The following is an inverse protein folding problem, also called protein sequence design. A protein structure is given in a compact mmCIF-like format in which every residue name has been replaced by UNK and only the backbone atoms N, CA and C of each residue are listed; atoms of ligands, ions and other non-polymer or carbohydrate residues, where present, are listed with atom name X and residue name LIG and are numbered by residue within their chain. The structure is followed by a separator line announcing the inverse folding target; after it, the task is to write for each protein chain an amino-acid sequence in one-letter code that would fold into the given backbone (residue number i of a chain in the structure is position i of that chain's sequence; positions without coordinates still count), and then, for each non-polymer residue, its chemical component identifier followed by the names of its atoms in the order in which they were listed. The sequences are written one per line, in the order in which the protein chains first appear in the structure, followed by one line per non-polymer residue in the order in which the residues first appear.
data_IF_929975747657
#
_entry.id   IF_929975747657
#
_cell.length_a   1.000
_cell.length_b   1.000
_cell.length_c   1.000
_cell.angle_alpha   90.00
_cell.angle_beta   90.00
_cell.angle_gamma   90.00
#
_symmetry.space_group_name_H-M   'P 1'
#
loop_
_entity.id
_entity.type
_entity.pdbx_description
1 polymer ?
#
# COMPACT_ATOMS: atom_id res chain seq x y z
N UNK A 1 -10.83 20.04 9.14
CA UNK A 1 -11.36 20.80 8.68
C UNK A 1 -11.69 19.95 7.12
N UNK A 2 -12.48 18.47 6.90
CA UNK A 2 -12.72 17.66 5.57
C UNK A 2 -13.62 18.43 4.95
N UNK A 3 -13.02 18.55 3.44
CA UNK A 3 -13.63 18.96 2.64
C UNK A 3 -14.93 18.11 2.14
N UNK A 4 -15.93 19.40 1.07
CA UNK A 4 -16.79 17.84 0.75
C UNK A 4 -16.54 17.10 -0.13
N UNK A 5 -15.34 17.21 -0.60
CA UNK A 5 -14.80 16.01 -1.16
C UNK A 5 -14.41 14.77 -0.67
N UNK A 6 -13.82 14.65 0.41
CA UNK A 6 -13.64 13.85 1.17
C UNK A 6 -14.61 12.89 2.11
N UNK A 7 -15.66 13.79 1.72
CA UNK A 7 -16.99 13.06 2.53
C UNK A 7 -17.73 11.85 1.25
N UNK A 8 -17.67 12.74 -0.02
CA UNK A 8 -18.44 11.77 -0.88
C UNK A 8 -17.18 10.65 -1.44
N UNK A 9 -15.87 10.36 -0.80
CA UNK A 9 -15.05 9.86 -1.74
C UNK A 9 -15.67 8.24 -0.71
N UNK A 10 -15.32 8.72 0.58
CA UNK A 10 -15.48 7.87 1.93
C UNK A 10 -17.10 7.02 1.44
N UNK A 11 -17.90 7.85 0.40
CA UNK A 11 -19.18 6.86 -0.01
C UNK A 11 -18.68 5.66 -1.01
N UNK A 12 -17.75 5.96 -1.63
CA UNK A 12 -17.96 4.94 -2.95
C UNK A 12 -17.00 3.54 -1.74
N UNK A 13 -16.11 3.84 -1.00
CA UNK A 13 -15.56 2.80 0.11
C UNK A 13 -16.41 1.69 0.73
N UNK A 14 -16.55 0.98 0.31
CA UNK A 14 -17.50 -0.24 0.84
C UNK A 14 -17.67 -0.48 2.19
N UNK A 15 -16.31 -0.77 2.64
CA UNK A 15 -15.64 -1.07 4.14
C UNK A 15 -15.11 -0.10 4.90
N UNK A 16 -15.68 -0.18 6.73
CA UNK A 16 -15.70 0.93 7.34
C UNK A 16 -14.06 1.22 7.61
N UNK A 17 -13.85 2.46 7.75
CA UNK A 17 -12.60 2.67 8.42
C UNK A 17 -12.56 2.73 9.74
N UNK A 18 -11.97 1.98 9.95
CA UNK A 18 -12.12 1.70 11.20
C UNK A 18 -10.55 0.58 11.85
N UNK A 19 -10.53 1.13 13.34
CA UNK A 19 -9.20 0.29 13.70
C UNK A 19 -9.17 -0.88 13.46
N UNK A 20 -10.07 -1.79 13.63
CA UNK A 20 -10.92 -3.43 13.71
C UNK A 20 -10.33 -3.69 12.06
N UNK A 21 -10.67 -3.16 10.94
CA UNK A 21 -10.60 -3.12 9.82
C UNK A 21 -9.05 -3.18 9.24
N UNK A 22 -8.70 -1.80 9.67
CA UNK A 22 -7.08 -1.37 9.69
C UNK A 22 -5.95 -2.69 10.21
N UNK A 23 -6.53 -3.38 11.08
CA UNK A 23 -5.75 -4.65 11.87
C UNK A 23 -5.76 -5.59 10.87
N UNK A 24 -7.05 -6.10 10.38
CA UNK A 24 -7.74 -6.66 10.09
C UNK A 24 -6.94 -7.04 8.41
N UNK A 25 -6.46 -6.04 7.73
CA UNK A 25 -5.78 -5.70 6.62
C UNK A 25 -4.49 -5.67 6.82
N UNK A 26 -3.68 -5.51 7.75
CA UNK A 26 -2.34 -5.69 8.35
C UNK A 26 -1.60 -7.08 8.24
N UNK A 27 -2.98 -7.47 8.91
CA UNK A 27 -2.88 -9.36 9.48
C UNK A 27 -2.25 -9.98 8.54
N UNK A 28 -3.75 -9.51 7.12
CA UNK A 28 -4.08 -10.61 6.15
C UNK A 28 -2.82 -10.06 4.84
N UNK A 29 -2.54 -8.48 4.89
CA UNK A 29 -0.81 -8.34 4.08
C UNK A 29 0.19 -9.28 5.16
N UNK A 30 0.86 -9.64 5.95
CA UNK A 30 1.45 -10.58 6.63
C UNK A 30 1.33 -11.83 6.38
N UNK A 31 -0.13 -12.43 6.11
CA UNK A 31 -0.02 -13.64 6.10
C UNK A 31 -0.03 -13.82 4.51
N UNK A 32 -0.37 -12.83 3.28
CA UNK A 32 -0.26 -13.41 2.30
C UNK A 32 1.17 -13.30 1.78
N UNK A 33 2.08 -12.56 2.34
CA UNK A 33 3.62 -12.07 2.27
C UNK A 33 4.43 -13.72 2.73
N UNK A 34 3.51 -14.04 3.58
CA UNK A 34 4.37 -14.88 4.20
C UNK A 34 3.93 -16.45 2.85
N UNK A 35 2.49 -16.79 2.66
CA UNK A 35 2.26 -17.81 2.20
C UNK A 35 2.88 -17.56 0.47
N UNK A 36 2.92 -16.59 -0.28
CA UNK A 36 4.04 -15.83 -0.95
C UNK A 36 5.26 -16.27 -1.50
N UNK A 37 5.78 -16.49 -0.26
CA UNK A 37 7.23 -16.05 0.22
C UNK A 37 7.75 -14.49 -0.50
N UNK A 38 7.33 -13.43 -0.33
CA UNK A 38 7.75 -12.48 -0.49
C UNK A 38 6.10 -11.57 -1.73
N UNK A 39 6.79 -10.19 -0.96
CA UNK A 39 5.95 -9.19 -1.73
C UNK A 39 5.96 -8.81 -3.64
N UNK A 40 7.40 -9.26 -3.65
CA UNK A 40 7.53 -8.85 -5.30
C UNK A 40 7.48 -10.26 -5.96
N UNK A 41 6.75 -10.49 -7.01
CA UNK A 41 6.34 -11.58 -7.84
C UNK A 41 7.45 -11.57 -9.34
N UNK A 42 7.00 -10.11 -9.92
CA UNK A 42 7.91 -9.33 -10.51
C UNK A 42 9.40 -9.33 -11.14
N UNK A 43 9.93 -10.17 -11.89
CA UNK A 43 11.19 -10.68 -12.16
C UNK A 43 12.18 -8.56 -12.15
N UNK A 44 11.60 -8.05 -11.29
CA UNK A 44 12.83 -6.61 -11.05
C UNK A 44 13.98 -6.86 -10.67
N UNK A 45 14.84 -5.78 -10.79
CA UNK A 45 16.49 -5.58 -9.95
C UNK A 45 15.84 -5.00 -9.24
N UNK A 46 16.20 -5.09 -8.01
CA UNK A 46 16.12 -4.61 -6.93
C UNK A 46 17.29 -3.61 -6.21
N UNK A 47 18.03 -3.73 -7.19
CA UNK A 47 19.50 -2.67 -7.02
C UNK A 47 19.73 -1.60 -7.52
N UNK A 48 18.12 -1.58 -8.53
CA UNK A 48 18.23 -0.64 -9.69
C UNK A 48 17.89 1.29 -9.23
N UNK A 49 18.97 2.10 -9.37
CA UNK A 49 18.88 3.38 -8.86
C UNK A 49 17.69 4.32 -9.36
N UNK A 50 16.74 4.98 -8.24
CA UNK A 50 15.99 6.21 -8.99
C UNK A 50 15.05 5.15 -9.72
N UNK A 51 14.63 4.02 -9.05
CA UNK A 51 13.48 3.44 -9.49
C UNK A 51 12.18 4.17 -9.09
N UNK A 52 11.39 4.34 -9.88
CA UNK A 52 9.91 4.83 -9.37
C UNK A 52 8.73 3.69 -9.63
N UNK A 53 8.00 3.63 -8.14
CA UNK A 53 7.08 2.69 -7.92
C UNK A 53 5.29 3.26 -7.66
N UNK A 54 4.37 2.57 -8.58
CA UNK A 54 3.15 3.31 -8.20
C UNK A 54 2.22 1.96 -8.09
N UNK A 55 1.54 2.59 -6.42
CA UNK A 55 1.22 1.55 -5.78
C UNK A 55 -0.35 1.65 -6.10
N UNK A 56 -1.26 1.15 -6.86
CA UNK A 56 -2.73 1.30 -7.06
C UNK A 56 -3.67 0.64 -6.47
N UNK A 57 -4.58 1.65 -5.26
CA UNK A 57 -4.78 1.11 -4.40
C UNK A 57 -4.43 0.92 -2.97
N UNK A 58 -3.28 1.69 -3.07
CA UNK A 58 -2.41 1.63 -2.13
C UNK A 58 -2.78 1.56 -0.32
N UNK A 59 -3.80 2.28 -0.24
CA UNK A 59 -4.58 1.92 1.32
C UNK A 59 -4.07 2.72 2.09
N UNK A 60 -3.81 2.42 3.33
CA UNK A 60 -3.06 3.26 4.10
C UNK A 60 -1.62 2.82 4.13
N UNK A 61 -1.23 2.60 2.66
CA UNK A 61 0.29 2.50 2.75
C UNK A 61 1.09 1.05 3.22
N UNK A 62 0.06 0.38 3.79
CA UNK A 62 0.96 -1.18 4.14
C UNK A 62 2.05 -1.45 3.50
N UNK A 63 1.60 -2.01 2.13
CA UNK A 63 2.60 -2.75 1.52
C UNK A 63 3.63 -2.14 0.51
N UNK A 64 3.64 -1.01 0.86
CA UNK A 64 4.26 0.38 0.13
C UNK A 64 5.87 0.19 1.38
N UNK A 65 5.35 0.87 2.36
CA UNK A 65 5.91 0.67 3.70
C UNK A 65 6.98 -0.36 4.17
N UNK A 66 6.22 -2.10 3.51
CA UNK A 66 6.89 -2.67 3.63
C UNK A 66 7.82 -2.94 2.70
N UNK A 67 7.59 -2.31 1.55
CA UNK A 67 8.16 -2.71 0.11
C UNK A 67 9.28 -1.47 0.11
N UNK A 68 9.92 -0.86 0.79
CA UNK A 68 11.05 0.37 0.81
C UNK A 68 12.02 -0.26 2.10
N UNK A 69 11.98 -1.24 2.67
CA UNK A 69 12.34 -1.83 3.79
C UNK A 69 13.84 -3.01 2.43
N UNK A 70 13.72 -3.42 1.64
CA UNK A 70 13.98 -4.00 0.79
C UNK A 70 14.52 -3.14 -0.74
N UNK A 71 14.06 -2.02 -1.01
CA UNK A 71 14.59 -0.92 -2.35
C UNK A 71 15.56 -0.30 -1.44
N UNK A 72 16.49 0.34 -2.84
CA UNK A 72 17.24 1.55 -2.59
C UNK A 72 16.77 2.64 -1.87
N UNK A 73 17.13 3.41 -1.00
CA UNK A 73 16.52 4.74 -0.29
C UNK A 73 16.04 5.62 -1.20
N UNK A 74 16.58 6.25 -2.40
CA UNK A 74 16.29 6.69 -3.30
C UNK A 74 15.22 6.32 -4.58
N UNK A 75 14.65 5.65 -4.23
CA UNK A 75 13.69 4.77 -4.82
C UNK A 75 12.40 5.57 -4.78
N UNK A 76 11.66 5.98 -5.28
CA UNK A 76 10.54 7.06 -5.38
C UNK A 76 9.19 5.99 -5.29
N UNK A 77 8.88 6.09 -4.16
CA UNK A 77 7.33 5.58 -3.73
C UNK A 77 6.13 6.24 -4.36
N UNK A 78 5.01 6.03 -4.96
CA UNK A 78 3.79 6.74 -4.61
C UNK A 78 2.63 5.37 -4.63
N UNK A 79 2.03 6.03 -3.64
CA UNK A 79 1.08 5.42 -2.88
C UNK A 79 -0.37 6.55 -3.87
N UNK A 80 -1.60 5.83 -4.07
CA UNK A 80 -2.80 5.84 -4.91
C UNK A 80 -4.04 5.45 -4.64
N UNK A 81 -4.77 6.03 -4.21
CA UNK A 81 -6.39 5.67 -3.68
C UNK A 81 -7.52 6.54 -3.79
N UNK A 82 -8.26 5.80 -4.26
CA UNK A 82 -9.59 6.37 -4.03
C UNK A 82 -10.51 6.77 -2.97
N UNK A 83 -10.06 6.15 -2.11
CA UNK A 83 -11.11 6.47 -0.68
C UNK A 83 -10.34 7.68 -0.08
#
# INVERSE_FOLDING_TARGET
MATLGDAESRKAYILPHSRSEIERMKNQHEWLKCAFGGLIKAPIDYESKNQKILDSGASDGTWLCDVSTFLPAETELVGFDIA
#
